data_IF_833810297374
#
_entry.id   IF_833810297374
#
_cell.length_a   1.000
_cell.length_b   1.000
_cell.length_c   1.000
_cell.angle_alpha   90.00
_cell.angle_beta   90.00
_cell.angle_gamma   90.00
#
_symmetry.space_group_name_H-M   'P 1'
#
loop_
_entity.id
_entity.type
_entity.pdbx_description
1 polymer ?
#
# COMPACT_ATOMS: atom_id res chain seq x y z
N UNK A 1 3.99 5.26 -21.61
CA UNK A 1 3.69 3.44 -21.35
C UNK A 1 4.77 2.42 -21.48
N UNK A 2 4.42 1.82 -20.56
CA UNK A 2 5.91 0.82 -20.61
C UNK A 2 5.63 0.46 -22.12
N UNK A 3 7.26 0.20 -22.75
CA UNK A 3 7.39 -0.72 -23.70
C UNK A 3 8.06 -2.27 -23.22
N UNK A 4 6.49 -3.24 -23.52
CA UNK A 4 6.90 -4.74 -23.64
C UNK A 4 7.82 -5.97 -24.57
N UNK A 5 8.20 -6.75 -24.64
CA UNK A 5 8.63 -6.89 -25.78
C UNK A 5 7.64 -8.26 -26.10
N UNK A 6 7.51 -8.52 -27.05
CA UNK A 6 6.07 -9.86 -27.10
C UNK A 6 6.45 -10.74 -26.43
N UNK A 7 7.37 -11.46 -25.67
CA UNK A 7 7.38 -12.66 -25.17
C UNK A 7 7.61 -12.02 -24.25
N UNK A 8 7.37 -11.02 -23.55
CA UNK A 8 7.41 -10.95 -22.39
C UNK A 8 6.05 -11.60 -21.67
N UNK A 9 4.91 -11.49 -22.16
CA UNK A 9 3.44 -11.76 -21.89
C UNK A 9 3.28 -13.52 -21.71
N UNK A 10 4.53 -14.28 -22.26
CA UNK A 10 4.70 -15.76 -22.09
C UNK A 10 5.04 -16.09 -20.47
N UNK A 11 4.53 -17.40 -20.57
CA UNK A 11 4.74 -17.95 -18.67
C UNK A 11 6.20 -18.28 -19.13
N UNK A 12 6.70 -17.85 -17.41
CA UNK A 12 7.98 -18.24 -17.58
C UNK A 12 8.20 -19.15 -16.24
N UNK A 13 9.39 -19.79 -15.81
CA UNK A 13 9.67 -20.39 -14.82
C UNK A 13 10.93 -19.23 -13.90
N UNK A 14 10.95 -18.31 -13.13
CA UNK A 14 11.55 -18.17 -12.21
C UNK A 14 11.87 -18.78 -10.87
N UNK A 15 13.19 -18.87 -10.28
CA UNK A 15 13.50 -19.47 -8.99
C UNK A 15 12.72 -20.50 -8.86
N UNK A 16 12.66 -21.34 -9.70
CA UNK A 16 11.70 -22.54 -9.84
C UNK A 16 10.07 -22.62 -9.04
N UNK A 17 9.41 -20.94 -9.20
CA UNK A 17 8.49 -20.89 -9.64
C UNK A 17 7.98 -20.07 -11.14
N UNK A 18 6.96 -21.06 -10.72
CA UNK A 18 5.70 -20.72 -12.54
C UNK A 18 5.01 -19.37 -12.45
N UNK A 19 5.31 -18.55 -13.31
CA UNK A 19 4.77 -16.87 -13.47
C UNK A 19 3.65 -17.13 -14.46
N UNK A 20 2.54 -17.24 -14.49
CA UNK A 20 1.54 -17.28 -15.18
C UNK A 20 1.51 -16.28 -16.36
N UNK A 21 1.30 -16.45 -17.96
CA UNK A 21 1.09 -14.98 -18.83
C UNK A 21 -0.57 -14.05 -17.82
N UNK A 22 -1.16 -14.81 -17.33
CA UNK A 22 -1.96 -13.66 -16.77
C UNK A 22 -1.33 -12.95 -15.65
N UNK A 23 -0.11 -13.55 -15.23
CA UNK A 23 0.54 -12.70 -14.00
C UNK A 23 1.15 -11.63 -14.34
N UNK A 24 2.08 -12.19 -16.11
CA UNK A 24 2.66 -11.00 -16.59
C UNK A 24 1.77 -10.04 -17.12
N UNK A 25 0.44 -10.46 -17.66
CA UNK A 25 -0.53 -9.06 -17.94
C UNK A 25 -0.59 -8.37 -16.71
N UNK A 26 -0.90 -8.53 -15.82
CA UNK A 26 -1.17 -7.87 -14.40
C UNK A 26 0.03 -7.28 -13.56
N UNK A 27 1.15 -7.45 -14.21
CA UNK A 27 2.56 -6.52 -13.75
C UNK A 27 3.21 -5.89 -14.44
N UNK A 28 2.52 -6.22 -16.14
CA UNK A 28 2.35 -4.94 -16.98
C UNK A 28 1.44 -3.76 -16.44
N UNK A 29 0.78 -4.26 -16.25
CA UNK A 29 -0.83 -3.46 -15.86
C UNK A 29 -0.09 -2.74 -14.18
N UNK A 30 0.11 -3.10 -13.70
CA UNK A 30 0.54 -2.14 -12.60
C UNK A 30 2.08 -1.86 -12.94
N UNK A 31 2.89 -1.49 -13.83
CA UNK A 31 3.72 -0.91 -14.17
C UNK A 31 3.24 0.68 -15.15
N UNK A 32 2.17 0.46 -15.42
CA UNK A 32 1.10 1.52 -16.32
C UNK A 32 0.62 2.23 -15.32
N UNK A 33 0.31 1.73 -13.87
CA UNK A 33 0.05 2.16 -12.78
C UNK A 33 1.12 3.26 -12.22
N UNK A 34 2.22 2.50 -11.83
CA UNK A 34 3.26 3.25 -11.43
C UNK A 34 4.43 4.19 -12.70
N UNK A 35 4.12 4.75 -13.70
CA UNK A 35 4.28 5.32 -14.58
C UNK A 35 3.67 6.48 -14.52
N UNK A 36 2.45 6.24 -14.40
CA UNK A 36 1.07 7.50 -14.57
C UNK A 36 1.80 7.98 -12.77
N UNK A 37 1.73 7.17 -11.57
CA UNK A 37 1.94 8.03 -10.40
C UNK A 37 3.57 8.21 -10.45
N UNK A 38 4.39 8.06 -11.12
CA UNK A 38 6.44 8.59 -11.16
C UNK A 38 5.95 9.94 -12.10
N UNK A 39 5.22 9.83 -13.55
CA UNK A 39 5.07 10.87 -13.64
C UNK A 39 4.11 12.30 -13.29
N UNK A 40 3.21 12.38 -12.31
CA UNK A 40 2.90 13.17 -11.82
C UNK A 40 3.39 13.84 -10.71
N UNK A 41 4.55 12.63 -10.04
CA UNK A 41 5.43 13.18 -8.96
C UNK A 41 6.63 13.77 -9.46
N UNK A 42 7.15 13.12 -10.61
CA UNK A 42 8.08 13.94 -11.22
C UNK A 42 7.72 15.51 -11.33
N UNK A 43 6.86 16.22 -12.22
CA UNK A 43 5.62 17.22 -12.72
C UNK A 43 5.93 17.90 -11.45
N UNK A 44 5.59 17.59 -10.32
CA UNK A 44 5.59 18.32 -8.87
C UNK A 44 6.46 18.37 -8.19
N UNK A 45 7.58 17.75 -8.47
CA UNK A 45 9.02 17.66 -7.81
C UNK A 45 8.31 17.00 -6.30
N UNK A 46 7.74 16.08 -6.83
CA UNK A 46 7.84 15.23 -5.63
C UNK A 46 8.11 14.24 -5.14
N UNK A 47 9.14 13.49 -4.00
CA UNK A 47 9.78 12.50 -3.99
C UNK A 47 9.17 10.93 -3.75
N UNK A 48 9.87 9.78 -4.31
CA UNK A 48 8.97 9.05 -3.93
C UNK A 48 9.93 7.71 -4.10
N UNK A 49 9.79 7.05 -3.35
CA UNK A 49 11.08 5.56 -3.52
C UNK A 49 10.34 4.06 -3.40
N UNK A 50 10.51 3.39 -4.29
CA UNK A 50 10.38 1.86 -4.52
C UNK A 50 10.35 1.43 -2.93
N UNK A 51 8.89 0.70 -2.54
CA UNK A 51 9.81 -0.09 -1.09
C UNK A 51 9.35 -1.51 -1.08
N UNK A 52 9.60 -2.12 0.11
CA UNK A 52 9.01 -3.29 0.50
C UNK A 52 9.78 -4.62 -0.59
N UNK A 53 8.54 -5.01 -1.38
CA UNK A 53 8.52 -6.28 -2.09
C UNK A 53 9.20 -5.66 -3.60
N UNK A 54 8.82 -4.40 -4.17
CA UNK A 54 9.20 -3.63 -5.34
C UNK A 54 10.63 -3.25 -5.02
N UNK A 55 10.77 -2.90 -4.23
CA UNK A 55 12.64 -2.95 -3.42
C UNK A 55 13.15 -3.88 -3.65
N UNK A 56 12.92 -4.74 -2.82
CA UNK A 56 13.58 -5.91 -3.35
C UNK A 56 13.57 -6.50 -4.03
N UNK A 57 12.78 -6.58 -4.52
CA UNK A 57 12.57 -7.17 -6.66
C UNK A 57 13.15 -6.43 -7.63
N UNK A 58 13.63 -5.31 -7.28
CA UNK A 58 14.32 -4.26 -7.91
C UNK A 58 15.82 -4.49 -7.91
N UNK A 59 16.16 -4.80 -6.78
CA UNK A 59 17.66 -5.10 -6.21
C UNK A 59 17.86 -6.19 -6.92
N UNK A 60 17.38 -7.21 -6.06
CA UNK A 60 17.91 -8.89 -6.58
C UNK A 60 17.08 -9.41 -7.30
N UNK A 61 15.87 -9.14 -8.07
CA UNK A 61 15.31 -10.15 -9.57
C UNK A 61 15.25 -8.99 -10.42
N UNK A 62 15.61 -7.84 -9.98
CA UNK A 62 15.10 -6.83 -11.76
C UNK A 62 14.30 -6.78 -11.98
N UNK A 63 13.23 -7.37 -11.00
CA UNK A 63 11.22 -7.29 -11.35
C UNK A 63 10.70 -7.37 -10.26
N UNK A 64 9.47 -8.21 -10.49
CA UNK A 64 9.25 -8.19 -9.60
C UNK A 64 9.65 -9.77 -8.99
N UNK A 65 8.84 -9.90 -7.78
CA UNK A 65 9.74 -11.21 -7.27
C UNK A 65 8.32 -12.44 -7.75
N UNK A 66 9.12 -13.69 -7.92
CA UNK A 66 8.73 -14.34 -8.91
C UNK A 66 6.84 -15.09 -8.47
N UNK A 67 6.49 -14.65 -7.32
CA UNK A 67 5.74 -14.85 -6.21
C UNK A 67 4.62 -13.19 -5.61
N UNK A 68 5.24 -12.67 -5.88
CA UNK A 68 4.69 -11.10 -5.57
C UNK A 68 3.37 -10.41 -6.37
N UNK A 69 2.88 -9.86 -6.64
CA UNK A 69 1.61 -9.61 -7.48
C UNK A 69 0.88 -7.81 -6.81
N UNK A 70 2.14 -7.23 -6.25
CA UNK A 70 1.49 -5.87 -5.86
C UNK A 70 3.08 -5.04 -6.08
N UNK A 71 2.92 -3.60 -6.21
CA UNK A 71 4.14 -2.69 -6.42
C UNK A 71 3.40 -1.45 -5.04
N UNK A 72 4.45 -1.62 -4.23
CA UNK A 72 5.28 -0.88 -2.92
C UNK A 72 5.51 0.47 -3.36
N UNK A 73 4.98 1.30 -3.25
CA UNK A 73 6.17 2.61 -3.15
C UNK A 73 5.82 3.31 -1.67
N UNK A 74 6.90 4.31 -1.13
CA UNK A 74 6.88 5.19 -0.24
C UNK A 74 7.15 6.31 0.00
N UNK A 75 6.97 7.32 0.81
CA UNK A 75 6.71 8.90 0.09
C UNK A 75 7.26 9.61 1.80
N UNK A 76 8.26 10.14 2.21
CA UNK A 76 7.95 10.88 3.21
C UNK A 76 6.79 11.70 3.46
N UNK A 77 6.29 11.87 4.39
CA UNK A 77 4.81 12.35 4.94
C UNK A 77 4.46 13.95 3.84
N UNK A 78 5.25 14.68 4.19
CA UNK A 78 4.85 16.05 3.29
C UNK A 78 5.04 15.83 2.15
N UNK A 79 5.76 14.97 1.06
CA UNK A 79 5.44 14.59 -0.22
C UNK A 79 4.29 14.20 -0.43
N UNK A 80 3.83 12.86 0.39
CA UNK A 80 2.47 11.88 0.30
C UNK A 80 1.44 12.74 0.26
N UNK A 81 1.38 13.86 1.77
CA UNK A 81 0.58 14.75 1.40
C UNK A 81 0.40 15.79 0.27
N UNK A 82 1.28 15.99 -0.72
CA UNK A 82 1.43 16.99 -1.52
C UNK A 82 0.61 15.98 -2.84
N UNK A 83 1.35 14.91 -2.93
CA UNK A 83 0.41 13.85 -3.94
C UNK A 83 -1.60 13.53 -3.38
N UNK A 84 -1.64 13.36 -2.50
CA UNK A 84 -2.73 13.60 -1.84
C UNK A 84 -3.39 14.64 -2.54
N UNK A 85 -2.71 15.91 -2.48
CA UNK A 85 -3.92 16.98 -2.38
C UNK A 85 -3.46 17.39 -4.48
N UNK A 86 -2.77 16.55 -5.25
CA UNK A 86 -2.56 17.36 -6.38
C UNK A 86 -3.62 16.07 -7.34
N UNK A 87 -2.51 14.67 -7.13
CA UNK A 87 -2.83 13.57 -7.99
C UNK A 87 -4.33 13.19 -8.36
N UNK A 88 -5.76 13.27 -7.66
CA UNK A 88 -7.29 13.14 -8.07
C UNK A 88 -7.65 14.15 -8.93
N UNK A 89 -7.05 15.27 -9.70
CA UNK A 89 -7.11 16.09 -10.44
C UNK A 89 -6.16 15.69 -11.61
N UNK A 90 -5.42 14.86 -11.32
CA UNK A 90 -3.92 14.46 -12.44
C UNK A 90 -4.58 13.23 -13.04
N UNK A 91 -4.87 12.12 -12.32
CA UNK A 91 -5.21 10.72 -12.82
C UNK A 91 -6.01 10.22 -13.92
N UNK A 92 -5.97 9.83 -14.51
CA UNK A 92 -7.00 9.33 -15.44
C UNK A 92 -8.76 9.43 -15.04
N UNK A 93 -8.93 9.47 -16.00
CA UNK A 93 -10.76 9.31 -15.83
C UNK A 93 -11.35 7.54 -15.39
N UNK A 94 -11.46 7.76 -14.03
CA UNK A 94 -12.17 6.28 -13.48
C UNK A 94 -11.14 5.74 -12.44
N UNK A 95 -9.92 6.04 -12.50
CA UNK A 95 -8.67 5.62 -11.49
C UNK A 95 -9.77 6.55 -9.70
N UNK A 96 -9.17 5.60 -8.74
CA UNK A 96 -9.32 5.86 -7.55
C UNK A 96 -8.12 5.75 -6.94
N UNK A 97 -8.17 6.77 -5.96
CA UNK A 97 -7.66 7.41 -4.71
C UNK A 97 -7.92 6.63 -3.35
N UNK A 98 -8.06 5.55 -2.59
CA UNK A 98 -8.27 5.01 -1.90
C UNK A 98 -7.51 5.08 -0.61
N UNK A 99 -8.08 5.89 0.93
CA UNK A 99 -7.42 5.84 1.97
C UNK A 99 -8.49 5.79 2.77
N UNK A 100 -8.05 6.65 4.28
CA UNK A 100 -8.96 6.77 5.63
C UNK A 100 -9.76 8.08 5.19
N UNK A 101 -9.18 9.03 4.51
CA UNK A 101 -9.85 10.51 4.59
C UNK A 101 -10.95 10.10 3.06
N UNK A 102 -11.06 9.43 2.58
CA UNK A 102 -11.72 9.22 0.99
C UNK A 102 -12.59 8.16 1.42
N UNK A 103 -12.15 6.70 1.88
CA UNK A 103 -13.33 5.60 1.97
C UNK A 103 -13.58 5.32 3.72
N UNK A 104 -15.01 5.06 3.81
CA UNK A 104 -14.98 4.81 5.47
C UNK A 104 -14.87 3.54 5.48
N UNK A 105 -14.79 2.75 4.46
CA UNK A 105 -14.55 1.16 4.54
C UNK A 105 -12.91 1.04 4.61
N UNK A 106 -12.05 1.98 4.34
CA UNK A 106 -10.57 1.87 4.42
C UNK A 106 -10.03 1.61 5.63
N UNK A 107 -9.12 0.18 5.81
CA UNK A 107 -8.81 0.17 7.17
C UNK A 107 -6.93 -0.03 7.75
N UNK A 108 -6.12 0.52 6.34
CA UNK A 108 -5.13 0.49 6.46
C UNK A 108 -4.76 2.09 6.76
N UNK A 109 -3.36 2.42 6.98
CA UNK A 109 -3.03 3.69 7.03
C UNK A 109 -1.78 4.21 5.64
N UNK A 110 -2.33 3.40 4.54
CA UNK A 110 -1.25 3.69 3.61
C UNK A 110 -2.49 3.85 2.87
N UNK A 111 -2.18 4.27 1.38
CA UNK A 111 -3.20 5.27 0.28
C UNK A 111 -2.97 4.32 -0.66
N UNK A 112 -4.14 3.63 -1.32
CA UNK A 112 -4.14 2.80 -2.61
C UNK A 112 -4.81 3.64 -3.95
N UNK A 113 -3.54 3.44 -4.65
CA UNK A 113 -3.83 3.99 -6.19
C UNK A 113 -4.15 3.06 -7.13
N UNK A 114 -5.52 3.05 -8.02
CA UNK A 114 -6.22 1.81 -8.23
C UNK A 114 -6.39 2.19 -9.94
N UNK A 115 -6.18 1.45 -10.70
CA UNK A 115 -7.06 1.57 -11.69
C UNK A 115 -8.67 1.60 -12.49
N UNK A 116 -9.23 1.61 -11.57
CA UNK A 116 -10.48 1.01 -11.25
C UNK A 116 -11.12 0.58 -9.98
N UNK A 117 -12.39 0.19 -9.52
CA UNK A 117 -13.00 -0.62 -8.59
C UNK A 117 -13.15 -1.70 -9.28
N UNK A 118 -13.65 -1.93 -10.37
CA UNK A 118 -14.12 -3.49 -11.08
C UNK A 118 -13.14 -3.98 -11.99
N UNK A 119 -13.49 -5.22 -12.23
CA UNK A 119 -13.31 -6.19 -13.34
C UNK A 119 -13.82 -5.26 -14.77
N UNK A 120 -13.02 -5.30 -15.38
CA UNK A 120 -13.39 -4.52 -16.81
C UNK A 120 -12.68 -5.21 -18.27
N UNK A 121 -13.66 -5.63 -18.83
CA UNK A 121 -13.33 -6.04 -20.28
C UNK A 121 -13.60 -5.61 -21.29
N UNK A 122 -13.85 -4.17 -21.25
CA UNK A 122 -14.13 -2.95 -22.74
C UNK A 122 -13.01 -3.19 -22.61
N UNK A 123 -12.54 -3.06 -24.87
CA UNK A 123 -11.32 -3.16 -25.33
C UNK A 123 -10.61 -2.05 -25.18
N UNK A 124 -10.99 -1.18 -24.51
CA UNK A 124 -9.95 0.10 -24.76
C UNK A 124 -9.61 -0.32 -23.23
N UNK A 125 -9.57 -0.54 -22.16
CA UNK A 125 -9.14 -0.80 -21.00
C UNK A 125 -8.09 -2.13 -20.86
N UNK A 126 -8.69 -3.65 -21.48
CA UNK A 126 -7.79 -4.52 -21.83
C UNK A 126 -6.46 -4.16 -23.01
N UNK A 127 -6.82 -3.10 -24.18
CA UNK A 127 -5.85 -2.46 -24.62
C UNK A 127 -4.49 -1.83 -23.64
N UNK A 128 -4.97 -1.24 -23.03
CA UNK A 128 -4.40 0.13 -21.87
C UNK A 128 -3.34 -0.84 -20.81
N UNK A 129 -3.75 -1.87 -20.35
CA UNK A 129 -3.99 -2.78 -19.38
C UNK A 129 -3.02 -4.53 -20.06
N UNK A 130 -2.48 -4.66 -21.11
CA UNK A 130 -2.26 -5.75 -22.11
C UNK A 130 -3.27 -6.73 -21.70
N UNK A 131 -3.98 -6.49 -21.94
CA UNK A 131 -5.01 -7.63 -21.58
C UNK A 131 -5.55 -8.02 -20.10
N UNK A 132 -4.93 -7.54 -19.35
CA UNK A 132 -5.82 -8.08 -17.63
C UNK A 132 -6.91 -7.04 -17.54
N UNK A 133 -7.90 -7.95 -16.82
CA UNK A 133 -9.32 -7.02 -17.02
C UNK A 133 -9.21 -6.97 -15.45
N UNK A 134 -8.39 -7.08 -14.54
CA UNK A 134 -8.97 -6.66 -12.96
C UNK A 134 -7.96 -5.25 -12.58
N UNK A 135 -8.96 -4.97 -11.90
CA UNK A 135 -8.50 -3.80 -11.39
C UNK A 135 -6.96 -3.72 -10.52
N UNK A 136 -6.23 -3.05 -10.69
CA UNK A 136 -4.69 -3.16 -11.06
C UNK A 136 -4.41 -2.04 -9.59
N UNK A 137 -2.99 -1.63 -9.24
CA UNK A 137 -3.37 -0.63 -8.16
C UNK A 137 -1.49 -0.94 -7.61
N UNK A 138 -1.38 0.12 -6.95
CA UNK A 138 -0.13 0.33 -6.18
C UNK A 138 -0.56 0.77 -4.76
N UNK A 139 0.76 0.61 -3.62
CA UNK A 139 0.14 1.08 -2.76
C UNK A 139 1.43 2.07 -2.47
N UNK A 140 0.90 2.96 -1.44
CA UNK A 140 1.56 4.22 -1.14
C UNK A 140 1.85 4.32 0.22
N UNK A 141 2.51 4.24 0.87
CA UNK A 141 3.28 4.38 2.23
C UNK A 141 3.60 5.92 2.48
N UNK A 142 3.20 6.34 3.29
CA UNK A 142 4.10 7.78 4.60
C UNK A 142 4.88 7.66 5.68
N UNK A 143 5.76 7.87 5.23
CA UNK A 143 7.01 7.48 6.16
C UNK A 143 7.21 8.82 7.08
N UNK A 144 6.99 8.44 8.49
CA UNK A 144 6.90 9.02 9.74
C UNK A 144 8.10 9.19 10.76
N UNK A 145 8.28 9.93 10.88
CA UNK A 145 9.42 10.36 11.98
C UNK A 145 9.05 9.63 13.13
N UNK A 146 9.87 8.33 13.82
CA UNK A 146 9.76 7.82 15.17
C UNK A 146 9.67 8.37 16.51
N UNK A 147 9.14 8.28 17.10
CA UNK A 147 9.59 8.46 18.37
C UNK A 147 11.04 8.74 19.03
N UNK A 148 12.04 9.24 19.64
CA UNK A 148 13.28 9.55 19.92
C UNK A 148 13.73 8.37 21.21
N UNK A 149 12.97 8.37 21.91
CA UNK A 149 13.30 7.28 22.84
C UNK A 149 12.13 6.00 22.46
N UNK A 150 12.70 4.64 23.39
CA UNK A 150 12.60 3.93 22.94
C UNK A 150 11.25 3.56 23.65
N UNK A 151 11.04 3.94 25.31
CA UNK A 151 9.69 4.00 25.78
C UNK A 151 8.81 4.36 25.04
N UNK A 152 8.92 5.70 24.79
CA UNK A 152 7.66 6.93 23.88
C UNK A 152 7.28 6.14 22.67
N UNK A 153 8.49 5.50 21.68
CA UNK A 153 7.97 4.94 20.68
C UNK A 153 7.42 3.83 20.91
N UNK A 154 7.65 2.51 21.87
CA UNK A 154 6.71 1.92 22.43
C UNK A 154 5.20 1.88 22.45
N UNK A 155 5.14 3.21 23.75
CA UNK A 155 3.97 3.92 23.75
C UNK A 155 2.78 4.27 22.65
N UNK A 156 3.82 4.71 21.82
CA UNK A 156 2.74 5.26 20.48
C UNK A 156 2.37 3.98 20.15
N UNK A 157 3.52 2.90 19.82
CA UNK A 157 2.61 1.64 18.94
C UNK A 157 1.82 1.15 19.78
N UNK A 158 1.91 0.74 20.86
CA UNK A 158 0.43 0.58 21.46
C UNK A 158 -0.48 1.17 21.57
N UNK A 159 -0.61 2.37 21.48
CA UNK A 159 -1.70 3.54 21.48
C UNK A 159 -1.93 3.36 19.65
N UNK A 160 -1.05 3.15 18.58
CA UNK A 160 -1.66 2.68 17.59
C UNK A 160 -2.79 1.59 17.10
N UNK A 161 -1.64 0.40 17.79
CA UNK A 161 -2.38 -1.14 17.80
C UNK A 161 -3.52 -0.67 18.55
N UNK A 162 -3.83 -0.34 19.64
CA UNK A 162 -5.28 0.09 20.03
C UNK A 162 -6.32 0.67 19.76
N UNK A 163 -5.89 2.00 18.51
CA UNK A 163 -6.85 2.68 17.61
C UNK A 163 -7.02 2.13 16.61
N UNK A 164 -6.15 1.18 15.73
CA UNK A 164 -6.23 0.19 14.67
C UNK A 164 -7.34 -0.68 14.83
N UNK A 165 -6.91 -1.60 16.38
CA UNK A 165 -7.99 -2.70 16.49
C UNK A 165 -9.06 -2.12 16.73
N UNK A 166 -9.76 -1.38 17.85
CA UNK A 166 -10.96 -0.92 18.64
C UNK A 166 -12.12 -0.32 16.81
N UNK A 167 -10.87 -0.07 16.22
CA UNK A 167 -11.44 0.70 14.57
C UNK A 167 -12.25 -0.70 13.72
N UNK A 168 -11.42 -1.55 14.15
CA UNK A 168 -11.40 -2.68 13.09
C UNK A 168 -12.62 -3.70 14.07
N UNK A 169 -12.64 -3.50 14.97
CA UNK A 169 -13.86 -4.67 15.54
C UNK A 169 -15.04 -3.63 16.46
N UNK A 170 -14.95 -2.44 15.82
CA UNK A 170 -16.11 -1.42 16.19
C UNK A 170 -17.32 -1.48 15.28
N UNK A 171 -17.19 -2.55 14.59
CA UNK A 171 -18.52 -2.61 13.41
C UNK A 171 -19.11 -4.12 13.34
N UNK A 172 -18.39 -4.74 14.13
CA UNK A 172 -18.43 -6.17 14.89
C UNK A 172 -19.44 -6.19 16.31
N UNK A 173 -18.69 -5.28 16.86
CA UNK A 173 -18.81 -5.45 18.57
C UNK A 173 -19.17 -4.01 18.87
N UNK A 174 -20.15 -3.12 18.54
CA UNK A 174 -20.25 -1.65 18.98
C UNK A 174 -20.65 -1.26 20.26
N UNK A 175 -21.25 -2.24 20.72
CA UNK A 175 -21.43 -1.96 22.30
C UNK A 175 -20.16 -2.14 23.64
N UNK A 176 -19.59 -3.06 22.98
CA UNK A 176 -18.40 -3.27 23.38
C UNK A 176 -17.39 -2.04 23.10
N UNK A 177 -17.38 -1.72 21.69
CA UNK A 177 -16.44 -0.33 21.20
C UNK A 177 -16.89 0.86 22.30
N UNK A 178 -18.04 1.13 22.62
CA UNK A 178 -18.57 2.06 22.89
C UNK A 178 -18.02 2.41 24.58
N UNK A 179 -18.21 0.81 25.31
CA UNK A 179 -17.58 1.13 26.56
C UNK A 179 -15.82 1.47 26.65
N UNK A 180 -15.04 1.21 25.32
CA UNK A 180 -13.82 1.32 25.21
C UNK A 180 -13.56 3.31 25.60
N UNK A 181 -14.61 3.87 24.68
CA UNK A 181 -14.31 5.66 23.99
C UNK A 181 -13.40 6.50 25.26
N UNK A 182 -14.53 6.23 26.29
CA UNK A 182 -13.48 7.33 27.56
C UNK A 182 -12.25 6.86 27.69
N UNK A 183 -11.44 5.41 27.61
CA UNK A 183 -10.29 5.45 28.40
C UNK A 183 -9.46 5.59 26.65
N UNK A 184 -10.22 5.53 25.90
CA UNK A 184 -9.30 5.60 24.17
C UNK A 184 -9.02 7.37 24.28
N UNK A 185 -10.03 7.92 24.41
CA UNK A 185 -10.92 9.50 24.67
C UNK A 185 -9.14 10.08 25.49
N UNK A 186 -9.29 9.46 27.00
CA UNK A 186 -8.18 9.44 27.43
C UNK A 186 -6.55 9.76 27.28
N UNK A 187 -6.80 8.44 26.83
CA UNK A 187 -5.29 8.14 26.62
C UNK A 187 -4.79 8.88 25.43
N UNK A 188 -5.34 8.51 24.11
CA UNK A 188 -5.01 9.55 22.68
C UNK A 188 -5.28 11.15 22.78
N UNK A 189 -5.71 11.37 23.70
CA UNK A 189 -6.21 13.07 24.10
C UNK A 189 -7.30 13.40 23.10
N UNK A 190 -8.17 12.70 22.41
CA UNK A 190 -9.13 12.75 21.03
C UNK A 190 -10.23 12.67 21.83
N UNK A 191 -11.19 13.16 21.02
CA UNK A 191 -12.54 13.28 21.13
C UNK A 191 -13.41 12.13 19.84
N UNK A 192 -14.51 12.07 20.46
CA UNK A 192 -15.10 11.06 19.32
C UNK A 192 -16.65 11.25 19.46
N UNK A 193 -16.79 11.05 18.22
CA UNK A 193 -18.92 11.19 18.12
C UNK A 193 -19.13 9.80 18.09
N UNK A 194 -20.01 9.28 18.97
CA UNK A 194 -20.66 8.08 19.27
C UNK A 194 -21.88 8.19 17.97
N UNK A 195 -22.49 9.41 17.90
CA UNK A 195 -23.15 9.06 16.69
C UNK A 195 -23.15 8.96 15.35
N UNK A 196 -21.64 8.98 14.96
CA UNK A 196 -21.43 9.11 13.65
C UNK A 196 -20.38 7.20 14.02
N UNK A 197 -20.63 7.03 12.12
CA UNK A 197 -19.22 5.54 12.57
C UNK A 197 -18.11 5.57 13.05
N UNK A 198 -17.65 5.25 14.23
CA UNK A 198 -16.15 5.09 14.94
C UNK A 198 -15.32 4.56 14.08
N UNK A 199 -14.91 3.48 12.94
CA UNK A 199 -13.84 3.75 12.33
C UNK A 199 -13.65 4.15 11.67
N UNK A 200 -13.98 5.16 11.02
CA UNK A 200 -13.19 6.10 10.17
C UNK A 200 -12.91 7.17 10.95
N UNK A 201 -13.33 7.53 12.03
CA UNK A 201 -12.66 8.63 13.39
C UNK A 201 -11.75 7.84 13.80
N UNK A 202 -11.81 6.68 14.20
CA UNK A 202 -10.22 5.87 15.20
C UNK A 202 -9.15 5.44 14.20
N UNK A 203 -8.99 5.35 12.83
CA UNK A 203 -8.47 5.46 11.76
C UNK A 203 -7.40 6.71 11.72
N UNK A 204 -8.52 7.94 11.79
CA UNK A 204 -7.76 9.09 11.27
C UNK A 204 -7.22 9.41 12.61
N UNK A 205 -7.35 8.80 13.72
CA UNK A 205 -6.44 9.47 15.02
C UNK A 205 -5.71 8.87 15.42
N UNK A 206 -5.53 7.33 14.70
CA UNK A 206 -4.26 6.50 14.21
C UNK A 206 -2.98 7.67 13.29
N UNK A 207 -3.94 7.76 12.14
CA UNK A 207 -3.16 8.62 11.48
C UNK A 207 -2.23 9.87 11.92
N UNK A 208 -2.94 10.37 12.73
CA UNK A 208 -2.71 11.77 13.27
C UNK A 208 -1.36 11.56 14.14
N UNK A 209 -1.71 10.54 14.76
CA UNK A 209 -0.49 9.99 16.08
C UNK A 209 0.63 9.68 15.26
N UNK A 210 0.06 9.15 14.08
CA UNK A 210 1.72 8.26 13.31
C UNK A 210 2.37 10.40 13.07
N UNK A 211 1.61 11.08 13.08
CA UNK A 211 2.60 12.06 12.73
C UNK A 211 3.01 13.17 13.61
N UNK A 212 2.99 12.95 14.88
CA UNK A 212 3.64 13.33 16.06
C UNK A 212 4.47 14.02 15.86
N UNK A 213 5.87 13.07 15.92
CA UNK A 213 6.87 13.61 16.00
C UNK A 213 7.56 14.09 14.40
N UNK A 214 6.82 14.15 13.67
CA UNK A 214 7.40 15.05 11.88
C UNK A 214 7.91 16.27 12.04
N UNK A 215 7.64 17.23 13.35
CA UNK A 215 8.38 18.38 13.36
C UNK A 215 9.35 18.61 14.28
N UNK A 216 9.62 16.96 14.80
CA UNK A 216 11.03 16.89 16.03
C UNK A 216 12.56 16.82 15.55
N UNK A 217 12.61 16.96 14.22
CA UNK A 217 13.54 16.93 13.81
C UNK A 217 14.68 15.42 13.91
N UNK A 218 13.76 14.54 14.48
CA UNK A 218 14.05 13.31 14.25
C UNK A 218 14.53 12.63 13.20
N UNK A 219 15.68 11.93 13.33
CA UNK A 219 16.35 10.91 11.97
C UNK A 219 15.95 9.72 12.15
N UNK A 220 14.79 8.92 12.84
CA UNK A 220 14.51 7.64 12.57
C UNK A 220 12.81 7.60 12.13
N UNK A 221 12.22 7.20 11.16
CA UNK A 221 11.41 7.14 10.31
C UNK A 221 11.01 5.64 9.96
N UNK A 222 9.59 5.69 9.82
CA UNK A 222 8.82 4.27 9.68
C UNK A 222 7.67 4.90 8.53
N UNK A 223 6.90 3.42 7.79
CA UNK A 223 5.64 3.79 7.89
C UNK A 223 5.09 3.23 9.07
N UNK A 224 4.61 4.23 9.87
CA UNK A 224 4.48 3.86 11.87
C UNK A 224 3.18 2.52 12.19
N UNK A 225 2.64 2.28 11.33
CA UNK A 225 1.95 1.34 11.25
C UNK A 225 2.72 0.21 10.89
N UNK A 226 3.22 -0.42 10.10
CA UNK A 226 4.18 -1.51 9.78
C UNK A 226 5.27 -1.54 10.91
N UNK A 227 5.93 -0.60 11.18
CA UNK A 227 6.79 -0.58 12.26
C UNK A 227 5.80 -1.22 13.94
N UNK A 228 5.06 -0.51 14.02
CA UNK A 228 4.14 -1.36 15.15
C UNK A 228 4.03 -3.04 15.15
N UNK A 229 3.11 -3.06 14.26
CA UNK A 229 3.07 -4.49 14.00
C UNK A 229 4.37 -5.25 13.68
N UNK A 230 5.42 -4.88 13.09
CA UNK A 230 7.10 -5.79 13.07
C UNK A 230 7.49 -6.16 14.49
N UNK A 231 6.55 -5.30 15.76
CA UNK A 231 6.86 -5.67 16.97
C UNK A 231 8.05 -4.40 16.89
N UNK A 232 8.29 -3.18 16.57
CA UNK A 232 9.32 -1.41 17.03
C UNK A 232 10.50 -2.30 15.90
N UNK A 233 11.01 -3.24 14.76
CA UNK A 233 11.54 -3.76 14.45
C UNK A 233 11.97 -3.07 13.12
N UNK A 234 11.00 -1.83 12.18
CA UNK A 234 11.53 -1.50 11.37
C UNK A 234 11.45 0.04 11.69
N UNK A 235 12.67 0.06 12.25
CA UNK A 235 13.38 1.48 12.42
C UNK A 235 14.60 1.70 11.22
N UNK A 236 14.10 2.65 10.58
CA UNK A 236 14.87 2.91 8.96
C UNK A 236 15.35 4.67 9.69
N UNK A 237 16.77 4.93 8.69
CA UNK A 237 16.85 5.89 9.21
C UNK A 237 16.92 7.08 8.34
N UNK A 238 16.49 8.80 8.00
CA UNK A 238 16.37 9.27 7.32
C UNK A 238 17.58 9.41 6.11
N UNK A 239 18.61 9.32 6.70
CA UNK A 239 19.49 9.69 5.89
C UNK A 239 19.80 8.99 5.02
N UNK A 240 19.40 7.73 4.69
CA UNK A 240 19.33 6.81 3.51
C UNK A 240 18.73 7.08 2.92
N UNK A 241 17.51 7.92 3.18
CA UNK A 241 17.01 8.56 1.90
C UNK A 241 17.19 9.54 1.23
N UNK A 242 18.56 10.49 1.96
CA UNK A 242 18.90 11.51 1.12
C UNK A 242 19.29 11.58 -0.09
N UNK A 243 19.68 10.71 -0.73
CA UNK A 243 19.89 10.31 -2.11
C UNK A 243 19.24 9.23 -3.02
N UNK A 244 19.01 9.76 -3.82
CA UNK A 244 18.13 8.61 -4.65
C UNK A 244 19.40 7.87 -5.82
N UNK A 245 18.74 6.46 -6.10
CA UNK A 245 19.38 6.07 -7.08
C UNK A 245 18.03 5.18 -7.76
N UNK A 246 18.47 4.61 -9.53
CA UNK A 246 17.78 4.57 -10.07
C UNK A 246 18.48 3.22 -10.38
N UNK A 247 17.41 2.18 -10.04
CA UNK A 247 17.03 0.64 -10.04
C UNK A 247 16.52 -0.06 -11.28
N UNK A 248 16.96 -1.08 -12.37
CA UNK A 248 16.27 -2.10 -13.23
C UNK A 248 15.06 -2.28 -12.35
N UNK A 249 13.83 -2.34 -12.93
CA UNK A 249 12.11 -3.12 -12.61
C UNK A 249 11.85 -3.90 -13.83
N UNK A 250 11.71 -4.64 -14.38
CA UNK A 250 11.23 -5.44 -15.52
C UNK A 250 11.28 -4.74 -16.91
N UNK A 251 10.75 -3.90 -17.27
CA UNK A 251 11.03 -3.08 -18.48
C UNK A 251 11.28 -1.54 -18.22
N UNK A 252 11.25 -1.43 -16.95
CA UNK A 252 11.45 0.25 -16.53
C UNK A 252 12.49 0.47 -15.52
N UNK A 253 12.29 1.48 -15.15
CA UNK A 253 13.61 1.55 -14.13
C UNK A 253 12.73 2.62 -12.50
N UNK A 254 12.79 2.38 -11.72
CA UNK A 254 12.12 2.43 -10.41
C UNK A 254 13.35 3.52 -9.81
N UNK A 255 12.82 4.33 -8.61
CA UNK A 255 13.64 5.41 -7.87
C UNK A 255 13.55 4.68 -6.42
N UNK A 256 15.09 4.53 -6.25
CA UNK A 256 15.10 3.87 -4.56
C UNK A 256 15.86 4.78 -3.81
N UNK A 257 15.85 4.79 -2.24
CA UNK A 257 16.77 5.00 -1.93
C UNK A 257 18.34 5.02 -1.72
N UNK A 258 19.43 5.39 -1.86
CA UNK A 258 20.45 5.32 -2.16
C UNK A 258 21.23 4.59 -0.95
N UNK A 259 20.45 4.41 0.34
CA UNK A 259 20.88 3.62 1.47
C UNK A 259 19.93 2.53 1.40
N UNK A 260 19.44 1.96 0.27
CA UNK A 260 18.37 0.73 0.08
C UNK A 260 19.32 -0.92 0.61
N UNK A 261 20.53 -0.69 1.04
CA UNK A 261 20.85 -2.30 1.35
C UNK A 261 20.54 -2.31 2.98
N UNK A 262 20.64 -1.30 3.53
CA UNK A 262 20.19 -0.65 5.02
C UNK A 262 18.84 -1.07 5.12
N UNK A 263 18.27 -0.85 4.33
CA UNK A 263 16.46 -0.72 4.49
C UNK A 263 16.33 -2.36 4.06
N UNK A 264 16.75 -2.81 3.26
CA UNK A 264 16.25 -4.20 3.06
C UNK A 264 17.19 -4.86 4.00
N UNK A 265 18.09 -4.55 4.91
CA UNK A 265 18.20 -5.82 5.52
C UNK A 265 17.21 -5.10 6.94
N UNK A 266 16.94 -4.18 7.23
CA UNK A 266 15.86 -4.03 8.47
C UNK A 266 14.82 -4.69 8.16
N UNK A 267 14.56 -4.59 6.69
CA UNK A 267 12.95 -5.33 6.67
C UNK A 267 13.26 -6.72 6.48
N UNK A 268 14.18 -7.28 6.03
CA UNK A 268 14.23 -9.04 5.60
C UNK A 268 15.52 -9.54 6.41
N UNK A 269 16.61 -8.83 6.75
CA UNK A 269 17.93 -9.28 6.97
C UNK A 269 17.97 -9.69 5.99
N UNK A 270 18.54 -11.13 5.92
CA UNK A 270 19.47 -11.61 4.50
C UNK A 270 18.92 -11.52 3.32
N UNK A 271 18.55 -10.55 3.00
CA UNK A 271 17.31 -10.48 1.61
C UNK A 271 17.99 -10.96 0.41
N UNK A 272 18.83 -11.26 0.34
CA UNK A 272 19.57 -12.17 -0.91
C UNK A 272 19.19 -13.61 -1.28
N UNK A 273 18.79 -13.95 -0.12
CA UNK A 273 18.43 -15.28 -0.21
C UNK A 273 16.78 -15.56 -0.23
N UNK A 274 16.20 -15.50 -1.57
CA UNK A 274 14.60 -16.23 -1.54
C UNK A 274 14.10 -16.77 -0.51
N UNK A 275 13.21 -16.28 0.11
CA UNK A 275 12.23 -16.73 1.01
C UNK A 275 10.50 -17.20 0.56
N UNK A 276 10.33 -18.16 0.28
CA UNK A 276 8.67 -18.29 -0.52
C UNK A 276 7.77 -18.38 0.99
N UNK A 277 6.81 -18.05 0.81
CA UNK A 277 4.90 -17.89 1.23
C UNK A 277 5.23 -16.80 2.29
N UNK A 278 5.70 -15.95 2.40
CA UNK A 278 5.85 -14.82 3.41
C UNK A 278 4.70 -13.58 2.76
N UNK A 279 4.15 -14.03 1.84
CA UNK A 279 3.33 -12.74 1.39
C UNK A 279 1.91 -12.62 2.37
N UNK A 280 1.73 -11.33 2.55
CA UNK A 280 0.55 -10.92 3.73
C UNK A 280 -0.80 -11.26 3.31
N UNK A 281 -1.13 -11.31 1.92
CA UNK A 281 -2.24 -11.23 1.30
C UNK A 281 -2.16 -12.31 -0.02
N UNK A 282 -3.51 -12.70 -0.36
CA UNK A 282 -3.66 -14.02 -1.33
C UNK A 282 -3.18 -13.94 -2.64
N UNK A 283 -2.30 -14.60 -2.80
CA UNK A 283 -1.85 -14.89 -4.09
C UNK A 283 -2.46 -15.85 -5.33
N UNK A 284 -2.78 -15.36 -6.41
CA UNK A 284 -2.66 -13.93 -7.33
C UNK A 284 -4.14 -13.22 -6.35
N UNK A 285 -3.64 -12.02 -6.25
CA UNK A 285 -4.84 -10.81 -5.67
C UNK A 285 -6.54 -11.09 -6.89
N UNK A 286 -6.36 -10.88 -8.04
CA UNK A 286 -7.24 -11.13 -8.74
C UNK A 286 -8.03 -12.37 -8.07
N UNK A 287 -7.94 -13.49 -8.17
CA UNK A 287 -8.77 -14.42 -7.04
C UNK A 287 -10.13 -14.02 -6.39
N UNK A 288 -9.31 -12.64 -5.28
CA UNK A 288 -10.25 -12.05 -4.54
C UNK A 288 -11.39 -11.13 -5.18
N UNK A 289 -10.77 -10.69 -6.39
CA UNK A 289 -11.76 -9.76 -6.97
C UNK A 289 -12.82 -10.76 -7.84
N UNK A 290 -12.39 -12.13 -8.68
CA UNK A 290 -13.09 -12.76 -9.36
C UNK A 290 -14.47 -13.86 -8.25
N UNK A 291 -14.16 -13.96 -6.63
CA UNK A 291 -14.65 -14.02 -5.85
C UNK A 291 -16.25 -13.44 -5.69
N UNK A 292 -15.26 -11.79 -5.51
CA UNK A 292 -16.47 -11.28 -5.29
C UNK A 292 -17.36 -10.94 -6.47
N UNK A 293 -16.75 -10.50 -7.61
CA UNK A 293 -17.65 -11.04 -8.87
C UNK A 293 -18.89 -12.01 -8.58
N UNK A 294 -18.33 -13.20 -8.67
CA UNK A 294 -19.16 -14.40 -8.70
C UNK A 294 -20.51 -14.16 -7.48
N UNK A 295 -20.17 -13.63 -6.56
CA UNK A 295 -20.98 -13.59 -5.31
C UNK A 295 -22.05 -12.87 -5.71
N UNK A 296 -21.54 -10.93 -6.66
CA UNK A 296 -22.80 -10.19 -6.92
C UNK A 296 -23.44 -10.69 -8.11
N UNK A 297 -23.08 -11.97 -8.63
CA UNK A 297 -24.03 -12.48 -9.94
C UNK A 297 -24.94 -13.41 -9.40
N UNK A 298 -24.51 -14.03 -8.43
CA UNK A 298 -25.27 -14.92 -7.13
C UNK A 298 -26.39 -14.42 -7.14
N UNK A 299 -26.01 -13.54 -5.97
CA UNK A 299 -27.30 -12.73 -5.46
C UNK A 299 -28.07 -11.98 -6.47
N UNK A 300 -27.76 -11.40 -7.65
CA UNK A 300 -28.79 -11.02 -9.01
C UNK A 300 -29.26 -11.67 -9.11
N UNK A 301 -28.94 -12.61 -9.39
CA UNK A 301 -29.52 -14.34 -10.03
C UNK A 301 -30.66 -14.79 -8.70
N UNK A 302 -30.41 -14.49 -7.54
CA UNK A 302 -31.52 -14.80 -6.67
C UNK A 302 -32.45 -13.77 -6.65
N UNK A 303 -32.45 -12.84 -7.19
CA UNK A 303 -33.30 -11.37 -7.14
C UNK A 303 -34.02 -11.64 -7.92
N UNK A 304 -33.72 -12.08 -9.11
CA UNK A 304 -34.64 -12.13 -10.21
C UNK A 304 -35.77 -13.65 -10.38
N UNK A 305 -35.15 -14.46 -9.61
CA UNK A 305 -35.80 -15.80 -9.77
C UNK A 305 -37.40 -15.31 -8.93
N UNK A 306 -37.37 -14.40 -7.77
CA UNK A 306 -38.09 -14.03 -6.57
C UNK A 306 -38.82 -12.88 -7.03
N UNK A 307 -38.45 -12.74 -8.14
CA UNK A 307 -39.83 -11.08 -9.10
C UNK A 307 -40.69 -11.87 -10.31
#
# INVERSE_FOLDING_TARGET
>A
MANFPPNYFQGEIRDDFYIEPMMKCAWAAEIEVLEVVAEICNRHNIQYFADYGTLLGAVRDKGFIPWDDDIDISMFRSDYERFLKIAPAELPSGWQILNIHNNPFHHQLHTIVRSGLKINYSPDYLNRFHGCPYSVGLDLFPLDVLAPAPDEDHAMCELLRILVYTAQVSEENPEQTLSLLPDIENLCHITLDPSQKLKPQLMKAADSLSQIYNTSGGSDISHYASHADSGEKLRLKAEWYQECIVLPFETITVTAPAGYDEVLKVNYGDYMTPVRGTQAHDYPFWKKQERILAECLMEQNNTKEKE
#
